data_IF_700710325986
#
_entry.id   IF_700710325986
#
_cell.length_a   1.000
_cell.length_b   1.000
_cell.length_c   1.000
_cell.angle_alpha   90.00
_cell.angle_beta   90.00
_cell.angle_gamma   90.00
#
_symmetry.space_group_name_H-M   'P 1'
#
loop_
_entity.id
_entity.type
_entity.pdbx_description
1 polymer ?
#
# COMPACT_ATOMS: atom_id res chain seq x y z
N UNK A 1 -36.95 21.33 2.22
CA UNK A 1 -37.58 20.80 3.82
C UNK A 1 -38.84 20.52 4.05
N UNK A 2 -39.32 19.52 3.80
CA UNK A 2 -40.73 18.79 3.95
C UNK A 2 -41.45 18.67 5.60
N UNK A 3 -41.98 20.18 5.47
CA UNK A 3 -42.16 21.03 6.75
C UNK A 3 -43.14 19.66 7.26
N UNK A 4 -42.95 19.38 8.80
CA UNK A 4 -43.82 18.19 9.47
C UNK A 4 -45.39 18.36 9.73
N UNK A 5 -45.53 19.84 9.69
CA UNK A 5 -46.59 20.41 9.51
C UNK A 5 -47.67 20.11 8.39
N UNK A 6 -47.28 20.46 7.24
CA UNK A 6 -48.04 19.99 6.06
C UNK A 6 -48.07 18.49 5.55
N UNK A 7 -47.32 18.03 6.00
CA UNK A 7 -47.55 16.33 6.46
C UNK A 7 -48.87 16.06 7.25
N UNK A 8 -48.64 16.24 8.35
CA UNK A 8 -49.80 16.75 9.20
C UNK A 8 -50.95 17.29 8.56
N UNK A 9 -51.42 18.21 8.19
CA UNK A 9 -52.38 18.52 6.87
C UNK A 9 -53.16 17.38 6.56
N UNK A 10 -52.14 17.10 5.25
CA UNK A 10 -52.37 16.02 4.41
C UNK A 10 -52.90 14.86 4.96
N UNK A 11 -52.06 14.09 5.90
CA UNK A 11 -53.04 13.29 7.10
C UNK A 11 -54.23 13.61 7.43
N UNK A 12 -54.67 14.72 7.67
CA UNK A 12 -55.64 14.66 8.82
C UNK A 12 -56.99 14.69 7.38
N UNK A 13 -56.63 15.47 6.02
CA UNK A 13 -57.57 15.41 4.96
C UNK A 13 -57.70 14.20 4.75
N UNK A 14 -56.85 13.28 4.58
CA UNK A 14 -57.37 11.89 4.17
C UNK A 14 -57.67 11.09 5.02
N UNK A 15 -57.79 11.53 6.62
CA UNK A 15 -58.47 10.83 7.79
C UNK A 15 -59.94 11.14 7.32
N UNK A 16 -60.43 12.04 7.11
CA UNK A 16 -61.37 12.48 6.86
C UNK A 16 -61.97 12.41 5.31
N UNK A 17 -61.40 12.12 4.59
CA UNK A 17 -61.98 11.65 3.49
C UNK A 17 -62.64 10.14 3.66
N UNK A 18 -61.91 9.47 4.38
CA UNK A 18 -62.54 8.13 5.00
C UNK A 18 -63.73 8.01 5.40
N UNK A 19 -63.42 9.19 6.57
CA UNK A 19 -64.91 8.72 7.55
C UNK A 19 -66.04 9.19 6.52
N UNK A 20 -65.70 10.35 5.53
CA UNK A 20 -67.16 10.80 5.06
C UNK A 20 -67.59 9.74 4.11
N UNK A 21 -66.31 8.39 3.81
CA UNK A 21 -66.94 7.53 2.83
C UNK A 21 -67.54 5.95 3.64
N UNK A 22 -67.79 6.37 4.80
CA UNK A 22 -68.57 5.29 5.96
C UNK A 22 -67.57 4.94 6.87
N UNK A 23 -66.24 4.81 6.75
CA UNK A 23 -65.44 3.87 7.47
C UNK A 23 -65.25 4.21 9.01
N UNK A 24 -65.35 3.39 9.83
CA UNK A 24 -65.03 3.59 11.30
C UNK A 24 -63.50 4.67 11.29
N UNK A 25 -63.87 4.98 12.84
CA UNK A 25 -62.80 5.18 13.14
C UNK A 25 -61.87 5.07 13.56
N UNK A 26 -61.89 3.60 14.38
CA UNK A 26 -61.29 2.59 14.49
C UNK A 26 -60.30 1.87 13.18
N UNK A 27 -60.79 1.73 12.32
CA UNK A 27 -60.48 1.27 11.12
C UNK A 27 -59.68 2.44 10.53
N UNK A 28 -60.07 3.52 10.81
CA UNK A 28 -58.70 4.70 9.51
C UNK A 28 -57.90 4.79 10.42
N UNK A 29 -58.12 5.00 11.95
CA UNK A 29 -57.44 4.91 12.56
C UNK A 29 -56.06 3.64 12.44
N UNK A 30 -56.53 2.67 12.42
CA UNK A 30 -55.43 1.26 12.07
C UNK A 30 -55.21 1.21 10.96
N UNK A 31 -55.40 1.71 9.72
CA UNK A 31 -54.75 2.05 8.44
C UNK A 31 -53.69 3.22 8.88
N UNK A 32 -53.98 4.01 9.41
CA UNK A 32 -53.11 5.33 9.70
C UNK A 32 -52.15 5.29 10.33
N UNK A 33 -51.86 4.60 11.71
CA UNK A 33 -51.24 4.00 12.91
C UNK A 33 -50.50 2.82 11.90
N UNK A 34 -51.09 1.87 11.44
CA UNK A 34 -49.99 1.13 10.52
C UNK A 34 -49.22 1.17 9.50
N UNK A 35 -49.46 2.91 9.21
CA UNK A 35 -49.32 3.23 7.80
C UNK A 35 -47.53 2.83 8.23
N UNK A 36 -46.58 2.51 7.70
CA UNK A 36 -45.39 1.89 7.87
C UNK A 36 -44.49 3.25 7.66
N UNK A 37 -44.93 4.52 7.12
CA UNK A 37 -44.35 5.40 6.90
C UNK A 37 -43.14 5.72 7.89
N UNK A 38 -43.69 5.70 9.27
CA UNK A 38 -42.57 5.90 10.79
C UNK A 38 -41.73 5.34 10.46
N UNK A 39 -42.13 3.59 10.48
CA UNK A 39 -40.76 2.72 10.07
C UNK A 39 -39.97 2.86 9.42
N UNK A 40 -40.46 3.43 8.04
CA UNK A 40 -39.56 3.26 6.86
C UNK A 40 -39.36 4.75 6.83
N UNK A 41 -39.37 5.53 7.42
CA UNK A 41 -38.47 7.24 7.53
C UNK A 41 -37.34 6.69 8.60
N UNK A 42 -37.44 6.22 9.29
CA UNK A 42 -36.47 5.55 10.31
C UNK A 42 -35.49 4.73 10.05
N UNK A 43 -36.00 3.92 9.31
CA UNK A 43 -34.93 2.95 8.59
C UNK A 43 -34.12 3.37 7.64
N UNK A 44 -34.84 4.34 6.92
CA UNK A 44 -33.91 5.51 5.67
C UNK A 44 -33.00 6.08 6.39
N UNK A 45 -33.37 6.80 7.53
CA UNK A 45 -32.18 7.34 8.04
C UNK A 45 -31.04 6.67 8.72
N UNK A 46 -31.32 5.80 9.12
CA UNK A 46 -30.31 4.22 9.48
C UNK A 46 -29.70 3.82 8.81
N UNK A 47 -30.42 3.70 7.65
CA UNK A 47 -29.27 3.29 6.10
C UNK A 47 -28.52 4.55 5.87
N UNK A 48 -28.87 5.56 5.34
CA UNK A 48 -27.86 6.36 5.19
C UNK A 48 -27.24 6.69 6.02
N UNK A 49 -27.16 6.25 7.19
CA UNK A 49 -26.06 6.46 8.54
C UNK A 49 -24.84 5.64 8.01
N UNK A 50 -25.58 4.26 8.15
CA UNK A 50 -24.73 3.55 7.41
C UNK A 50 -23.94 3.27 6.36
N UNK A 51 -24.46 4.05 5.38
CA UNK A 51 -23.98 4.16 4.02
C UNK A 51 -22.95 4.95 4.33
N UNK A 52 -23.15 6.62 5.14
CA UNK A 52 -22.03 7.46 5.92
C UNK A 52 -20.97 6.87 6.29
N UNK A 53 -20.99 5.79 6.90
CA UNK A 53 -20.01 5.05 8.14
C UNK A 53 -19.29 4.19 6.94
N UNK A 54 -19.98 3.57 5.95
CA UNK A 54 -18.83 2.26 4.91
C UNK A 54 -18.05 3.61 4.07
N UNK A 55 -18.74 4.72 3.30
CA UNK A 55 -17.86 5.96 2.85
C UNK A 55 -16.65 6.01 3.87
N UNK A 56 -16.71 6.26 4.94
CA UNK A 56 -16.19 7.06 6.20
C UNK A 56 -14.93 5.71 5.84
N UNK A 57 -15.56 4.45 6.33
CA UNK A 57 -14.27 3.61 6.55
C UNK A 57 -13.77 3.36 5.14
N UNK A 58 -14.12 3.31 4.15
CA UNK A 58 -13.57 3.06 2.64
C UNK A 58 -12.72 4.47 2.46
N UNK A 59 -12.50 5.24 3.12
CA UNK A 59 -11.51 6.71 2.63
C UNK A 59 -10.63 6.36 3.74
N UNK A 60 -10.88 5.94 4.89
CA UNK A 60 -10.12 5.33 5.52
C UNK A 60 -9.07 4.20 5.50
N UNK A 61 -9.16 3.36 4.67
CA UNK A 61 -9.05 2.35 4.18
C UNK A 61 -8.13 2.50 3.02
N UNK A 62 -8.31 3.54 1.98
CA UNK A 62 -7.33 4.23 0.68
C UNK A 62 -6.72 4.64 1.24
N UNK A 63 -7.04 6.24 2.61
CA UNK A 63 -5.34 6.54 2.90
C UNK A 63 -3.89 5.28 3.36
N UNK A 64 -4.83 4.76 4.59
CA UNK A 64 -3.99 3.77 5.21
C UNK A 64 -3.46 2.78 3.60
N UNK A 65 -3.87 2.44 2.86
CA UNK A 65 -3.23 1.68 1.54
C UNK A 65 -1.86 2.86 1.00
N UNK A 66 -2.69 3.74 0.14
CA UNK A 66 -1.84 5.29 -0.21
C UNK A 66 -0.43 5.37 0.62
N UNK A 67 -0.42 5.38 2.50
CA UNK A 67 0.44 5.23 3.28
C UNK A 67 1.59 4.20 2.72
N UNK A 68 0.81 2.75 2.92
CA UNK A 68 1.27 1.79 2.77
C UNK A 68 2.64 1.58 1.48
N UNK A 69 2.07 2.37 -0.01
CA UNK A 69 2.45 2.22 -0.93
C UNK A 69 3.71 2.95 -0.82
N UNK A 70 3.52 4.33 -0.17
CA UNK A 70 4.55 5.12 -0.54
C UNK A 70 5.59 4.88 0.74
N UNK A 71 5.39 4.21 2.21
CA UNK A 71 6.42 3.45 2.20
C UNK A 71 7.29 2.03 1.78
N UNK A 72 6.54 1.28 1.05
CA UNK A 72 6.61 0.15 0.58
C UNK A 72 7.75 1.02 -0.80
N UNK A 73 7.80 2.10 -1.68
CA UNK A 73 8.07 2.35 -2.72
C UNK A 73 9.54 2.83 -2.01
N UNK A 74 9.78 3.66 -0.80
CA UNK A 74 10.62 4.20 -0.22
C UNK A 74 11.96 3.48 0.42
N UNK A 75 11.12 2.27 0.46
CA UNK A 75 11.71 0.60 1.54
C UNK A 75 12.39 0.40 -0.15
N UNK A 76 11.85 0.16 -1.09
CA UNK A 76 12.51 -0.81 -2.76
C UNK A 76 13.72 0.55 -3.02
N UNK A 77 13.35 1.83 -3.01
CA UNK A 77 14.51 2.49 -3.83
C UNK A 77 15.54 2.79 -2.96
N UNK A 78 15.76 2.45 -1.60
CA UNK A 78 16.39 2.36 -0.73
C UNK A 78 17.21 1.08 -0.58
N UNK A 79 16.76 0.12 -0.82
CA UNK A 79 17.23 -1.21 -1.17
C UNK A 79 17.92 -1.37 -2.73
N UNK A 80 17.45 -0.94 -3.73
CA UNK A 80 17.91 -0.61 -4.60
C UNK A 80 19.80 0.06 -4.99
N UNK A 81 19.30 1.23 -4.27
CA UNK A 81 20.90 1.84 -3.86
C UNK A 81 22.06 1.27 -3.09
N UNK A 82 21.55 0.48 -2.11
CA UNK A 82 22.26 -0.34 -1.43
C UNK A 82 22.96 -1.53 -2.38
N UNK A 83 21.95 -2.20 -3.43
CA UNK A 83 22.54 -3.35 -4.22
C UNK A 83 23.02 -2.60 -5.17
N UNK A 84 22.81 -1.46 -5.51
CA UNK A 84 23.80 -0.66 -6.68
C UNK A 84 25.32 -0.41 -5.76
N UNK A 85 25.14 0.46 -4.86
CA UNK A 85 26.67 0.42 -3.97
C UNK A 85 27.40 -1.12 -3.44
N UNK A 86 26.92 -2.21 -3.10
CA UNK A 86 27.57 -3.19 -3.31
C UNK A 86 27.80 -3.89 -4.06
N UNK A 87 27.36 -3.56 -5.07
CA UNK A 87 27.71 -4.31 -6.85
C UNK A 87 29.07 -3.61 -7.21
N UNK A 88 28.91 -2.44 -6.93
CA UNK A 88 30.20 -1.32 -7.30
C UNK A 88 31.46 -1.56 -6.15
N UNK A 89 30.75 -2.20 -5.02
CA UNK A 89 32.39 -2.83 -4.18
C UNK A 89 32.86 -3.78 -4.81
N UNK A 90 31.89 -4.87 -4.93
CA UNK A 90 32.34 -6.06 -5.45
C UNK A 90 33.47 -6.00 -6.65
N UNK A 91 32.59 -5.01 -7.70
CA UNK A 91 33.11 -5.17 -9.10
C UNK A 91 34.51 -3.96 -8.93
N UNK A 92 35.21 -3.68 -7.46
CA UNK A 92 36.24 -3.18 -7.15
C UNK A 92 37.26 -3.74 -6.83
N UNK A 93 36.26 -4.34 -5.66
CA UNK A 93 37.51 -6.01 -5.06
C UNK A 93 37.78 -7.07 -5.94
N UNK A 94 37.25 -6.84 -6.73
CA UNK A 94 37.47 -7.98 -8.07
C UNK A 94 38.74 -7.82 -8.90
N UNK A 95 38.38 -6.27 -9.05
CA UNK A 95 39.29 -5.41 -9.87
C UNK A 95 40.99 -5.81 -9.53
N UNK A 96 40.78 -5.46 -8.09
CA UNK A 96 42.22 -5.38 -7.18
C UNK A 96 42.47 -6.38 -7.00
N UNK A 97 41.81 -7.83 -6.62
CA UNK A 97 42.35 -8.90 -6.80
C UNK A 97 42.44 -9.51 -8.02
N UNK A 98 42.22 -9.33 -9.28
CA UNK A 98 42.33 -9.67 -10.28
C UNK A 98 43.98 -8.71 -10.56
N UNK A 99 44.17 -7.51 -10.46
CA UNK A 99 45.40 -6.75 -10.42
C UNK A 99 46.72 -7.59 -9.62
N UNK A 100 46.39 -8.09 -8.45
CA UNK A 100 47.22 -8.47 -7.11
C UNK A 100 47.87 -9.92 -8.05
N UNK A 101 47.04 -10.84 -8.77
CA UNK A 101 47.01 -12.01 -8.61
C UNK A 101 47.96 -12.02 -10.34
N UNK A 102 47.62 -10.55 -11.55
CA UNK A 102 48.64 -10.29 -12.24
C UNK A 102 50.13 -10.32 -11.95
N UNK A 103 50.20 -9.57 -10.81
CA UNK A 103 51.54 -9.44 -10.25
C UNK A 103 51.86 -10.30 -10.05
N UNK A 104 51.88 -11.13 -9.06
CA UNK A 104 52.19 -12.08 -8.51
C UNK A 104 52.43 -12.83 -9.76
N UNK A 105 51.82 -13.46 -10.40
CA UNK A 105 51.74 -14.45 -11.72
C UNK A 105 53.61 -13.84 -12.29
N UNK A 106 53.84 -12.59 -12.54
CA UNK A 106 54.59 -11.87 -13.19
C UNK A 106 55.68 -12.26 -12.84
N UNK A 107 55.80 -12.16 -11.10
CA UNK A 107 56.48 -12.12 -10.53
C UNK A 107 57.45 -13.67 -10.23
N UNK A 108 56.33 -14.95 -10.26
CA UNK A 108 56.71 -16.58 -10.34
C UNK A 108 57.34 -16.17 -11.73
N UNK A 109 57.04 -15.80 -12.80
CA UNK A 109 57.54 -16.11 -14.12
C UNK A 109 59.05 -15.64 -14.26
N UNK A 110 59.40 -14.14 -13.96
CA UNK A 110 60.47 -13.99 -13.49
C UNK A 110 61.31 -14.37 -12.65
N UNK A 111 61.16 -14.71 -11.14
CA UNK A 111 61.62 -15.67 -10.81
C UNK A 111 61.97 -17.45 -11.47
N UNK A 112 61.55 -17.70 -11.83
CA UNK A 112 61.51 -19.12 -12.64
C UNK A 112 62.93 -18.90 -13.59
N UNK A 113 62.26 -17.76 -14.56
CA UNK A 113 63.07 -17.78 -15.41
C UNK A 113 64.76 -16.83 -15.16
N UNK A 114 65.05 -15.58 -14.43
CA UNK A 114 66.37 -15.43 -13.65
C UNK A 114 66.93 -16.42 -12.93
N UNK A 115 66.68 -17.41 -12.22
CA UNK A 115 66.84 -18.27 -11.18
C UNK A 115 68.57 -19.06 -11.61
N UNK A 116 68.20 -19.85 -12.70
CA UNK A 116 69.32 -20.50 -13.63
C UNK A 116 70.66 -19.03 -14.35
N UNK A 117 70.10 -17.89 -14.68
CA UNK A 117 70.70 -17.54 -15.43
C UNK A 117 71.34 -16.35 -13.87
N UNK A 118 70.98 -16.18 -12.68
CA UNK A 118 71.47 -15.64 -11.98
C UNK A 118 72.64 -17.10 -11.23
N UNK A 119 72.23 -18.17 -11.28
CA UNK A 119 73.03 -19.02 -10.65
C UNK A 119 74.33 -19.49 -11.63
N UNK A 120 73.92 -19.34 -12.76
CA UNK A 120 74.96 -19.39 -14.02
C UNK A 120 76.28 -18.20 -13.66
N UNK A 121 75.88 -16.94 -13.45
CA UNK A 121 76.69 -15.79 -12.95
C UNK A 121 77.22 -16.19 -11.79
N UNK A 122 76.50 -15.95 -10.97
CA UNK A 122 77.00 -16.79 -9.65
C UNK A 122 78.38 -17.88 -9.36
N UNK A 123 78.21 -18.46 -10.04
CA UNK A 123 79.32 -19.81 -10.36
C UNK A 123 80.41 -19.55 -11.10
N UNK A 124 80.22 -18.53 -12.10
CA UNK A 124 81.25 -17.84 -12.85
C UNK A 124 82.34 -16.89 -11.91
N UNK A 125 81.62 -16.13 -10.93
CA UNK A 125 82.45 -15.20 -10.63
C UNK A 125 83.01 -15.64 -9.10
N UNK A 126 82.62 -16.69 -8.73
CA UNK A 126 82.56 -17.27 -6.99
C UNK A 126 83.23 -18.21 -6.67
N UNK A 127 82.78 -19.39 -7.78
CA UNK A 127 83.53 -20.91 -7.72
C UNK A 127 84.17 -20.93 -8.75
N UNK A 128 84.51 -20.81 -9.92
CA UNK A 128 85.52 -20.83 -10.88
C UNK A 128 86.64 -19.28 -11.05
#
# INVERSE_FOLDING_TARGET
MSNLAYNALKIENVRLEFLNKGFSEEAVDFVLLQNDNYNFEVLKEKMNSLEQQIINVEKNFQKDIESIYVKIDSVEKTLQKDISSLDNKINVLKNELNASNRTIQVILIMGITLAPIIYSIFNKYFFN
#
